data_IF_835823832510
#
_entry.id   IF_835823832510
#
_cell.length_a   1.000
_cell.length_b   1.000
_cell.length_c   1.000
_cell.angle_alpha   90.00
_cell.angle_beta   90.00
_cell.angle_gamma   90.00
#
_symmetry.space_group_name_H-M   'P 1'
#
loop_
_entity.id
_entity.type
_entity.pdbx_description
1 polymer ?
#
# COMPACT_ATOMS: atom_id res chain seq x y z
N UNK A 1 -21.49 10.06 55.18
CA UNK A 1 -19.66 9.57 55.43
C UNK A 1 -19.60 9.66 53.59
N UNK A 2 -19.10 10.23 52.83
CA UNK A 2 -18.52 9.72 51.72
C UNK A 2 -17.07 9.74 51.79
N UNK A 3 -16.72 8.61 51.18
CA UNK A 3 -15.06 8.48 51.22
C UNK A 3 -14.90 9.14 49.76
N UNK A 4 -14.26 9.89 49.92
CA UNK A 4 -13.09 10.21 48.13
C UNK A 4 -12.04 9.45 48.12
N UNK A 5 -11.94 8.60 47.09
CA UNK A 5 -10.43 7.77 46.44
C UNK A 5 -9.71 8.77 45.56
N UNK A 6 -9.23 9.26 46.57
CA UNK A 6 -7.99 10.34 45.61
C UNK A 6 -6.58 9.18 44.79
N UNK A 7 -6.71 8.48 43.75
CA UNK A 7 -5.58 8.28 42.64
C UNK A 7 -4.64 8.84 42.38
N UNK A 8 -3.76 8.73 43.23
CA UNK A 8 -2.71 9.22 42.90
C UNK A 8 -1.84 8.46 42.05
N UNK A 9 -1.17 9.49 40.77
CA UNK A 9 -0.45 9.15 39.66
C UNK A 9 0.80 9.49 39.66
N UNK A 10 1.49 8.84 40.49
CA UNK A 10 3.03 8.81 40.65
C UNK A 10 3.73 8.05 39.22
N UNK A 11 4.54 9.29 38.88
CA UNK A 11 4.98 8.94 37.46
C UNK A 11 6.27 8.49 38.32
N UNK A 12 6.85 7.52 37.45
CA UNK A 12 8.13 7.05 37.88
C UNK A 12 9.54 7.79 37.01
N UNK A 13 10.33 8.71 37.54
CA UNK A 13 10.96 9.83 36.70
C UNK A 13 12.21 9.19 35.95
N UNK A 14 12.14 7.63 35.91
CA UNK A 14 13.59 6.67 35.34
C UNK A 14 13.27 5.64 34.60
N UNK A 15 11.84 5.76 34.12
CA UNK A 15 11.53 4.83 32.66
C UNK A 15 12.42 5.89 31.40
N UNK A 16 13.74 5.25 31.23
CA UNK A 16 14.41 6.06 30.07
C UNK A 16 13.84 5.17 29.14
N UNK A 17 13.72 6.78 27.81
CA UNK A 17 12.57 6.87 26.99
C UNK A 17 13.40 5.89 25.80
N UNK A 18 12.98 4.56 25.74
CA UNK A 18 13.20 3.67 24.93
C UNK A 18 12.45 4.16 23.51
N UNK A 19 12.59 5.27 22.75
CA UNK A 19 12.44 5.93 21.39
C UNK A 19 13.02 4.72 20.26
N UNK A 20 11.94 4.24 20.14
CA UNK A 20 11.77 3.40 19.02
C UNK A 20 9.73 3.03 18.65
N UNK A 21 9.42 4.33 19.03
CA UNK A 21 7.83 3.76 18.74
C UNK A 21 7.52 4.15 16.87
N UNK A 22 8.60 2.51 16.50
CA UNK A 22 8.60 2.51 14.99
C UNK A 22 6.59 3.11 14.67
N UNK A 23 6.67 4.10 14.54
CA UNK A 23 5.17 4.36 13.27
C UNK A 23 4.97 3.80 12.35
N UNK A 24 4.61 2.28 12.57
CA UNK A 24 4.23 1.71 11.49
C UNK A 24 3.00 1.91 11.50
N UNK A 25 2.31 2.73 10.77
CA UNK A 25 0.91 2.94 10.25
C UNK A 25 0.25 1.57 9.33
N UNK A 26 1.18 0.97 8.97
CA UNK A 26 0.24 -0.03 8.54
C UNK A 26 -0.34 -1.26 9.60
N UNK A 27 -1.63 -1.39 9.65
CA UNK A 27 -2.47 -2.43 10.03
C UNK A 27 -2.51 -3.95 8.91
N UNK A 28 -1.48 -3.85 8.19
CA UNK A 28 -0.97 -5.33 7.57
C UNK A 28 0.60 -5.47 7.73
N UNK A 29 0.24 -7.06 8.03
CA UNK A 29 1.77 -7.97 9.05
C UNK A 29 2.14 -7.84 7.35
N UNK A 30 3.24 -7.48 7.01
CA UNK A 30 3.93 -8.07 6.08
C UNK A 30 4.16 -9.85 6.33
N UNK A 31 4.37 -10.87 5.53
CA UNK A 31 4.36 -12.03 5.87
C UNK A 31 5.93 -12.30 5.92
N UNK A 32 6.68 -13.27 6.65
CA UNK A 32 8.19 -13.13 6.97
C UNK A 32 8.65 -13.76 5.55
N UNK A 33 7.98 -14.59 4.88
CA UNK A 33 8.16 -15.98 4.01
C UNK A 33 8.11 -15.43 2.55
N UNK A 34 7.49 -13.98 1.95
CA UNK A 34 7.25 -13.35 1.04
C UNK A 34 8.79 -12.06 0.83
N UNK A 35 9.52 -12.60 0.50
CA UNK A 35 10.90 -12.05 0.31
C UNK A 35 11.40 -11.90 -1.60
N UNK A 36 12.22 -11.72 -2.21
CA UNK A 36 13.11 -11.87 -3.22
C UNK A 36 13.41 -13.00 -3.39
N UNK A 37 14.63 -13.53 -2.23
CA UNK A 37 14.53 -14.58 -2.12
C UNK A 37 13.93 -15.93 -2.16
N UNK A 38 12.70 -16.00 -1.77
CA UNK A 38 12.04 -17.26 -2.01
C UNK A 38 11.07 -17.07 -3.26
N UNK A 39 10.92 -15.56 -4.12
CA UNK A 39 10.45 -16.04 -4.98
C UNK A 39 11.18 -16.82 -6.38
N UNK A 40 10.22 -17.37 -7.34
CA UNK A 40 10.89 -18.05 -8.01
C UNK A 40 10.52 -17.28 -9.38
N UNK A 41 11.97 -17.27 -9.44
CA UNK A 41 12.49 -16.14 -10.88
C UNK A 41 12.03 -17.23 -12.44
N UNK A 42 11.20 -16.69 -13.48
CA UNK A 42 11.28 -17.28 -14.41
C UNK A 42 10.86 -16.24 -15.82
N UNK A 43 11.28 -16.72 -17.10
CA UNK A 43 11.01 -16.02 -18.12
C UNK A 43 9.61 -14.95 -17.78
N UNK A 44 8.50 -15.85 -17.75
CA UNK A 44 6.91 -15.52 -17.59
C UNK A 44 6.67 -14.69 -16.16
N UNK A 45 7.63 -14.05 -15.58
CA UNK A 45 7.60 -13.08 -14.74
C UNK A 45 9.02 -12.19 -14.15
N UNK A 46 9.98 -12.61 -15.01
CA UNK A 46 10.91 -11.77 -14.66
C UNK A 46 10.91 -10.07 -14.90
N UNK A 47 10.17 -9.66 -15.93
CA UNK A 47 9.81 -8.22 -15.46
C UNK A 47 9.50 -7.86 -14.89
N UNK A 48 8.16 -8.27 -13.64
CA UNK A 48 7.78 -7.74 -12.64
C UNK A 48 8.49 -7.81 -11.15
N UNK A 49 9.13 -8.86 -11.41
CA UNK A 49 10.49 -9.09 -10.07
C UNK A 49 11.51 -8.05 -10.41
N UNK A 50 11.73 -8.29 -11.61
CA UNK A 50 13.13 -6.86 -11.69
C UNK A 50 12.34 -5.56 -11.17
N UNK A 51 11.00 -4.92 -11.82
CA UNK A 51 10.30 -4.09 -11.84
C UNK A 51 10.62 -3.40 -9.80
N UNK A 52 10.06 -4.70 -9.17
CA UNK A 52 9.27 -4.68 -8.30
C UNK A 52 10.84 -4.28 -7.06
N UNK A 53 12.15 -5.25 -7.66
CA UNK A 53 13.57 -4.83 -7.35
C UNK A 53 13.98 -4.17 -7.10
N UNK A 54 14.22 -2.93 -8.64
CA UNK A 54 13.46 -1.89 -8.76
C UNK A 54 13.53 -0.59 -7.95
N UNK A 55 12.23 -0.88 -7.90
CA UNK A 55 11.07 0.11 -6.77
C UNK A 55 11.64 -0.05 -5.72
N UNK A 56 11.93 -0.83 -4.99
CA UNK A 56 12.38 -1.52 -3.54
C UNK A 56 13.72 -0.46 -3.36
N UNK A 57 14.52 -0.20 -4.22
CA UNK A 57 15.83 0.30 -4.57
C UNK A 57 15.48 1.97 -4.69
N UNK A 58 14.56 2.32 -5.16
CA UNK A 58 14.44 4.34 -5.09
C UNK A 58 13.24 4.13 -5.28
N UNK A 59 12.23 4.20 -4.16
CA UNK A 59 10.96 4.66 -3.96
C UNK A 59 10.81 5.66 -4.57
N UNK A 60 9.53 5.89 -5.32
CA UNK A 60 9.28 7.23 -6.45
C UNK A 60 9.53 7.17 -7.67
N UNK A 61 10.96 7.32 -7.54
CA UNK A 61 12.18 7.91 -8.74
C UNK A 61 12.33 6.80 -10.20
N UNK A 62 11.75 5.30 -9.73
CA UNK A 62 11.78 4.65 -11.23
C UNK A 62 10.33 4.60 -12.02
N UNK A 63 9.63 3.45 -11.51
CA UNK A 63 8.75 3.39 -11.58
C UNK A 63 7.23 3.38 -11.22
N UNK A 64 6.90 4.63 -11.50
CA UNK A 64 5.86 5.00 -10.76
C UNK A 64 4.89 5.46 -11.47
N UNK A 65 3.55 5.33 -11.47
CA UNK A 65 3.09 3.74 -10.63
C UNK A 65 3.79 2.13 -11.12
N UNK A 66 4.11 1.73 -10.51
CA UNK A 66 3.82 0.29 -10.73
C UNK A 66 2.61 -0.37 -10.51
N UNK A 67 2.00 -0.91 -11.68
CA UNK A 67 1.12 -1.77 -11.62
C UNK A 67 1.51 -3.09 -12.31
N UNK A 68 1.33 -4.26 -11.32
CA UNK A 68 1.96 -5.68 -11.42
C UNK A 68 0.13 -6.03 -11.42
N UNK A 69 0.73 -7.31 -12.73
CA UNK A 69 -1.09 -7.85 -12.84
C UNK A 69 -0.67 -9.39 -13.53
N UNK A 70 -1.72 -10.16 -13.23
CA UNK A 70 -1.62 -11.80 -13.68
C UNK A 70 -3.10 -12.70 -13.01
N UNK A 71 -3.20 -13.71 -13.59
CA UNK A 71 -4.06 -14.75 -13.03
C UNK A 71 -3.65 -14.90 -11.18
N UNK A 72 -5.02 -15.19 -10.49
CA UNK A 72 -4.82 -15.60 -9.26
C UNK A 72 -3.55 -16.67 -9.01
N UNK A 73 -2.83 -16.37 -7.81
CA UNK A 73 -2.33 -17.53 -7.35
C UNK A 73 -0.36 -17.34 -8.62
N UNK A 74 -0.29 -16.33 -8.84
CA UNK A 74 1.18 -16.10 -9.75
C UNK A 74 2.21 -15.31 -8.53
N UNK A 75 2.04 -15.18 -8.05
CA UNK A 75 2.94 -14.78 -7.11
C UNK A 75 2.81 -12.73 -6.89
N UNK A 76 1.94 -12.34 -7.16
CA UNK A 76 1.45 -10.67 -7.53
C UNK A 76 1.48 -10.54 -5.56
N UNK A 77 0.81 -10.91 -4.98
CA UNK A 77 1.00 -10.45 -3.33
C UNK A 77 2.08 -10.74 -2.82
N UNK A 78 3.02 -11.43 -3.19
CA UNK A 78 4.66 -12.10 -2.46
C UNK A 78 4.78 -10.64 -3.49
N UNK A 79 5.66 -10.58 -4.38
CA UNK A 79 6.17 -9.34 -5.34
C UNK A 79 5.69 -7.91 -4.42
N UNK A 80 4.87 -8.04 -4.26
CA UNK A 80 4.16 -6.75 -3.57
C UNK A 80 4.79 -6.58 -2.14
N UNK A 81 5.02 -7.90 -1.22
CA UNK A 81 5.26 -7.57 0.18
C UNK A 81 7.28 -7.93 0.18
N UNK A 82 7.39 -8.92 -0.96
CA UNK A 82 8.77 -8.88 -0.93
C UNK A 82 9.41 -7.25 -1.19
N UNK A 83 8.71 -6.35 -1.94
CA UNK A 83 9.23 -4.74 -2.56
C UNK A 83 9.44 -4.21 -1.01
N UNK A 84 8.12 -4.11 -0.61
CA UNK A 84 7.63 -3.48 1.57
C UNK A 84 8.63 -3.96 1.87
N UNK A 85 9.13 -5.18 1.80
CA UNK A 85 10.06 -5.40 3.06
C UNK A 85 11.85 -5.29 2.32
N UNK A 86 12.13 -5.16 1.38
CA UNK A 86 13.32 -4.59 0.96
C UNK A 86 12.89 -3.39 1.32
N UNK A 87 12.52 -2.43 0.76
CA UNK A 87 12.62 -1.15 0.82
C UNK A 87 12.44 -0.46 2.63
N UNK A 88 11.87 -1.08 3.31
CA UNK A 88 11.80 -1.32 4.75
C UNK A 88 13.56 -1.35 5.31
N UNK A 89 14.23 -2.52 4.64
CA UNK A 89 15.42 -2.97 5.56
C UNK A 89 16.35 -2.09 4.80
N UNK A 90 15.99 -1.03 4.11
CA UNK A 90 16.88 -0.07 3.48
C UNK A 90 17.10 1.11 4.19
N UNK A 91 15.40 1.25 4.38
CA UNK A 91 15.48 2.65 5.25
C UNK A 91 14.40 2.19 6.09
N UNK A 92 14.88 2.29 7.73
CA UNK A 92 13.62 1.94 8.65
C UNK A 92 12.99 3.22 9.33
N UNK A 93 13.34 4.63 8.30
CA UNK A 93 12.00 5.70 8.39
C UNK A 93 11.22 5.54 7.30
N UNK A 94 10.87 4.53 6.42
CA UNK A 94 10.24 4.48 5.03
C UNK A 94 8.52 4.14 5.44
N UNK A 95 8.05 5.30 5.53
CA UNK A 95 6.39 4.75 5.65
C UNK A 95 5.67 3.72 4.51
N UNK A 96 5.27 2.85 4.63
CA UNK A 96 4.52 1.85 4.06
C UNK A 96 3.47 1.64 4.45
N UNK A 97 2.22 2.09 3.72
CA UNK A 97 0.78 2.13 3.64
C UNK A 97 0.77 0.65 2.94
N UNK A 98 0.41 -0.78 3.62
CA UNK A 98 -0.15 -2.24 2.22
C UNK A 98 -1.54 -2.39 2.70
N UNK A 99 -2.19 -2.48 1.97
CA UNK A 99 -3.51 -2.87 2.22
C UNK A 99 -4.21 -4.01 0.78
N UNK A 100 -4.89 -4.53 0.78
CA UNK A 100 -5.88 -5.03 0.30
C UNK A 100 -7.02 -3.45 -0.41
N UNK A 101 -7.46 -3.55 -2.33
CA UNK A 101 -8.41 -2.68 -2.47
C UNK A 101 -9.91 -2.88 -1.19
N UNK A 102 -10.46 -3.76 -0.93
CA UNK A 102 -11.31 -4.51 -0.81
C UNK A 102 -10.99 -3.58 0.90
N UNK A 103 -10.32 -3.58 1.79
CA UNK A 103 -9.71 -2.64 2.90
C UNK A 103 -9.82 -1.21 2.20
N UNK A 104 -9.01 -0.80 1.71
CA UNK A 104 -9.50 0.91 1.20
C UNK A 104 -10.46 0.54 1.06
N UNK A 105 -11.52 0.15 0.26
CA UNK A 105 -13.15 0.66 0.31
C UNK A 105 -13.55 0.54 1.70
N UNK A 106 -13.39 -0.50 2.35
CA UNK A 106 -14.44 -0.68 3.59
C UNK A 106 -13.86 0.73 4.99
N UNK A 107 -12.58 1.43 4.57
CA UNK A 107 -12.12 2.27 5.53
C UNK A 107 -12.71 3.63 4.92
N UNK A 108 -12.67 3.33 3.99
CA UNK A 108 -13.21 4.99 3.02
C UNK A 108 -15.06 5.04 3.76
N UNK A 109 -15.75 3.78 3.46
CA UNK A 109 -17.05 3.95 3.42
C UNK A 109 -17.26 4.02 5.48
N UNK A 110 -16.36 3.41 6.22
CA UNK A 110 -16.49 4.07 7.79
C UNK A 110 -16.29 5.41 7.94
N UNK A 111 -15.11 5.94 7.15
CA UNK A 111 -14.98 7.34 7.03
C UNK A 111 -15.75 7.98 6.45
N UNK A 112 -17.14 7.88 5.89
CA UNK A 112 -17.99 8.41 5.20
C UNK A 112 -18.90 8.01 6.78
N UNK A 113 -19.59 7.35 7.23
CA UNK A 113 -20.55 7.36 7.79
C UNK A 113 -19.62 7.24 9.54
N UNK A 114 -18.73 7.62 9.77
CA UNK A 114 -18.44 8.85 10.94
C UNK A 114 -18.32 9.53 10.64
N UNK A 115 -18.01 10.61 9.22
CA UNK A 115 -18.05 11.70 9.33
C UNK A 115 -16.60 12.03 9.34
N UNK A 116 -15.54 11.33 9.59
CA UNK A 116 -14.10 11.67 9.57
C UNK A 116 -12.75 11.29 8.28
N UNK A 117 -13.54 11.94 6.79
CA UNK A 117 -12.82 11.76 5.41
C UNK A 117 -11.46 12.24 5.61
N UNK A 118 -11.49 13.48 6.57
CA UNK A 118 -9.73 14.13 7.00
C UNK A 118 -9.12 13.13 7.55
N UNK A 119 -9.37 12.43 8.62
CA UNK A 119 -8.66 11.32 9.26
C UNK A 119 -8.47 10.46 8.22
N UNK A 120 -8.93 9.92 7.29
CA UNK A 120 -9.33 9.07 6.17
C UNK A 120 -7.78 9.09 5.21
N UNK A 121 -7.88 10.41 4.49
CA UNK A 121 -7.02 11.05 3.90
C UNK A 121 -5.86 11.04 4.11
N UNK A 122 -5.56 11.48 5.42
CA UNK A 122 -4.25 11.82 6.09
C UNK A 122 -3.67 10.88 6.01
N UNK A 123 -3.75 9.73 6.63
CA UNK A 123 -3.75 8.48 6.64
C UNK A 123 -2.94 7.63 5.21
N UNK A 124 -3.73 8.21 4.08
CA UNK A 124 -2.67 7.67 2.91
C UNK A 124 -1.79 8.31 2.11
N UNK A 125 -2.13 9.90 2.58
CA UNK A 125 -1.36 10.99 1.52
C UNK A 125 -0.06 11.37 2.66
N UNK A 126 0.29 10.71 3.44
CA UNK A 126 1.38 11.11 4.76
C UNK A 126 2.38 10.04 4.15
N UNK A 127 2.17 9.00 3.28
CA UNK A 127 2.95 7.52 3.66
C UNK A 127 4.07 8.15 2.57
N UNK A 128 5.17 7.26 2.37
CA UNK A 128 6.15 7.62 1.15
C UNK A 128 6.08 6.46 0.39
N UNK A 129 5.21 5.42 0.75
CA UNK A 129 4.67 4.45 -0.65
C UNK A 129 3.29 3.99 0.03
N UNK A 130 2.55 4.54 -1.31
CA UNK A 130 1.31 3.27 -1.22
C UNK A 130 1.21 1.78 -1.62
N UNK A 131 1.04 0.81 -1.23
CA UNK A 131 0.80 -0.47 -1.79
C UNK A 131 -0.67 -1.11 -1.64
N UNK A 132 -1.67 -0.92 -2.97
CA UNK A 132 -2.33 -1.42 -2.96
C UNK A 132 -2.83 -2.78 -3.96
N UNK A 133 -3.39 -3.86 -3.23
CA UNK A 133 -3.30 -5.38 -3.73
C UNK A 133 -4.79 -5.43 -3.90
N UNK A 134 -4.82 -6.25 -5.34
CA UNK A 134 -6.57 -6.75 -5.89
C UNK A 134 -6.94 -5.25 -6.22
N UNK A 135 -6.59 -4.50 -6.84
CA UNK A 135 -7.50 -3.04 -7.57
C UNK A 135 -8.57 -3.51 -8.23
N UNK A 136 -9.13 -4.66 -8.95
CA UNK A 136 -10.36 -4.85 -9.37
C UNK A 136 -11.62 -4.51 -8.89
N UNK A 137 -11.25 -4.98 -7.38
CA UNK A 137 -12.45 -4.51 -6.47
C UNK A 137 -13.02 -2.77 -5.93
N UNK A 138 -12.35 -2.54 -6.89
CA UNK A 138 -12.77 -0.79 -7.31
C UNK A 138 -13.97 -0.68 -8.00
N UNK A 139 -14.06 -1.92 -9.06
CA UNK A 139 -14.95 -2.25 -10.32
C UNK A 139 -16.86 -1.70 -9.31
N UNK A 140 -17.80 -1.38 -10.03
CA UNK A 140 -19.06 -0.79 -10.05
C UNK A 140 -18.95 -0.01 -8.59
N UNK A 141 -18.23 0.94 -7.87
CA UNK A 141 -17.84 1.77 -6.47
C UNK A 141 -17.37 3.06 -7.05
N UNK A 142 -17.98 3.59 -7.98
CA UNK A 142 -17.77 5.30 -8.24
C UNK A 142 -17.41 5.52 -6.94
N UNK A 143 -17.86 6.08 -6.08
CA UNK A 143 -17.08 6.75 -5.09
C UNK A 143 -15.77 6.57 -4.44
N UNK A 144 -15.65 5.28 -4.53
CA UNK A 144 -14.37 5.15 -4.24
C UNK A 144 -13.50 4.69 -5.20
N UNK A 145 -14.10 5.02 -6.41
CA UNK A 145 -12.88 5.21 -7.38
C UNK A 145 -12.80 6.55 -7.50
N UNK A 146 -13.17 7.81 -7.03
CA UNK A 146 -12.83 9.07 -7.31
C UNK A 146 -12.29 9.36 -5.93
N UNK A 147 -12.53 8.74 -4.90
CA UNK A 147 -11.82 8.83 -3.14
C UNK A 147 -10.16 8.45 -3.90
N UNK A 148 -10.11 7.23 -4.95
CA UNK A 148 -8.45 6.40 -4.85
C UNK A 148 -7.91 7.39 -5.73
N UNK A 149 -8.97 7.92 -6.87
CA UNK A 149 -8.06 8.95 -7.39
C UNK A 149 -7.36 10.11 -6.90
N UNK A 150 -8.44 11.05 -5.89
CA UNK A 150 -7.49 11.95 -5.23
C UNK A 150 -6.61 11.58 -4.45
N UNK A 151 -6.42 10.34 -3.59
CA UNK A 151 -5.48 9.78 -2.91
C UNK A 151 -3.83 9.35 -4.06
N UNK A 152 -4.40 8.56 -5.02
CA UNK A 152 -3.37 8.75 -6.19
C UNK A 152 -2.78 10.03 -6.68
N UNK A 153 -3.54 11.26 -7.17
CA UNK A 153 -2.76 12.40 -7.61
C UNK A 153 -2.20 12.89 -6.41
N UNK A 154 -2.80 12.72 -5.18
CA UNK A 154 -2.20 13.44 -3.81
C UNK A 154 -0.70 13.30 -4.07
N UNK A 155 -0.55 11.55 -3.52
CA UNK A 155 1.16 11.05 -3.71
C UNK A 155 1.62 11.01 -4.63
N UNK A 156 1.51 10.76 -5.85
CA UNK A 156 2.01 10.97 -7.46
C UNK A 156 3.00 12.58 -7.51
N UNK A 157 2.12 13.63 -7.11
CA UNK A 157 2.57 14.63 -7.58
C UNK A 157 3.35 15.04 -6.12
N UNK A 158 3.59 14.29 -5.11
CA UNK A 158 4.36 14.70 -4.45
C UNK A 158 5.29 13.63 -4.06
N UNK A 159 5.80 13.11 -5.55
CA UNK A 159 6.77 12.29 -5.57
C UNK A 159 6.51 10.61 -4.91
N UNK A 160 5.42 10.02 -4.03
CA UNK A 160 5.42 8.88 -2.96
C UNK A 160 5.18 8.02 -4.06
N UNK A 161 5.78 6.70 -3.92
CA UNK A 161 5.86 5.30 -4.32
C UNK A 161 3.99 4.95 -4.44
N UNK A 162 3.73 5.20 -5.50
CA UNK A 162 2.59 3.64 -5.67
C UNK A 162 2.29 2.42 -6.57
N UNK A 163 2.01 1.63 -5.65
CA UNK A 163 2.46 -0.12 -6.61
C UNK A 163 0.62 -0.47 -5.88
N UNK A 164 0.78 -0.99 -7.33
CA UNK A 164 -0.57 -1.70 -7.50
C UNK A 164 -0.52 -2.84 -8.33
N UNK A 165 -1.64 -4.01 -7.74
CA UNK A 165 -1.76 -5.45 -8.38
C UNK A 165 -3.41 -5.52 -8.95
N UNK A 166 -3.36 -5.96 -9.96
CA UNK A 166 -4.69 -6.77 -10.32
C UNK A 166 -4.56 -8.35 -11.39
N UNK A 167 -5.84 -8.86 -11.26
CA UNK A 167 -6.13 -10.00 -12.14
C UNK A 167 -5.96 -9.58 -13.41
N UNK A 168 -6.12 -8.61 -14.00
CA UNK A 168 -5.62 -7.90 -15.41
C UNK A 168 -5.63 -6.73 -15.10
N UNK A 169 -4.97 -6.35 -17.00
CA UNK A 169 -4.66 -5.11 -16.90
C UNK A 169 -5.01 -4.03 -17.02
N UNK A 170 -4.88 -2.58 -16.76
CA UNK A 170 -5.80 -1.52 -16.38
C UNK A 170 -7.00 -1.09 -17.23
N UNK A 171 -6.79 -1.72 -18.43
CA UNK A 171 -8.06 -1.87 -19.67
C UNK A 171 -8.72 -2.37 -19.63
N UNK A 172 -8.12 -3.19 -19.19
CA UNK A 172 -9.75 -4.55 -18.68
C UNK A 172 -10.21 -5.16 -17.45
N UNK A 173 -9.99 -4.01 -16.22
CA UNK A 173 -10.58 -3.92 -15.28
C UNK A 173 -12.24 -3.44 -15.58
N UNK A 174 -13.33 -4.24 -15.08
CA UNK A 174 -14.75 -3.97 -16.08
C UNK A 174 -15.19 -2.61 -15.10
N UNK A 175 -15.81 -1.83 -15.78
CA UNK A 175 -16.45 -0.39 -14.77
C UNK A 175 -15.00 0.07 -13.63
N UNK A 176 -14.20 0.39 -14.71
CA UNK A 176 -12.95 1.19 -14.21
C UNK A 176 -13.01 2.21 -14.69
N UNK A 177 -13.10 3.69 -14.31
CA UNK A 177 -13.38 4.64 -15.13
C UNK A 177 -11.53 5.06 -15.75
N UNK A 178 -12.04 5.52 -16.74
CA UNK A 178 -10.93 6.09 -17.57
C UNK A 178 -9.99 7.04 -16.95
N UNK A 179 -10.19 7.78 -16.32
CA UNK A 179 -9.44 8.70 -15.58
C UNK A 179 -8.07 7.82 -14.82
N UNK A 180 -8.55 6.72 -13.74
CA UNK A 180 -7.82 5.33 -13.41
C UNK A 180 -7.13 4.77 -14.38
N UNK A 181 -7.57 4.55 -15.24
CA UNK A 181 -6.93 3.15 -16.37
C UNK A 181 -6.20 4.40 -17.02
N UNK A 182 -5.92 5.73 -17.58
CA UNK A 182 -4.83 6.29 -17.59
C UNK A 182 -3.69 6.60 -16.75
N UNK A 183 -4.19 6.90 -15.18
CA UNK A 183 -3.05 6.96 -14.18
C UNK A 183 -2.45 5.28 -14.00
N UNK A 184 -3.06 4.33 -13.73
CA UNK A 184 -2.21 3.31 -13.83
C UNK A 184 -1.22 3.00 -15.17
N UNK A 185 -1.47 3.50 -16.42
CA UNK A 185 -0.84 3.30 -17.16
C UNK A 185 0.31 4.44 -17.43
N UNK A 186 0.73 5.20 -16.09
CA UNK A 186 1.61 6.71 -16.38
C UNK A 186 3.09 5.87 -16.22
N UNK A 187 2.69 4.57 -15.38
CA UNK A 187 4.41 4.44 -14.81
C UNK A 187 4.47 3.04 -15.41
N UNK A 188 5.01 1.97 -15.06
CA UNK A 188 5.06 0.51 -15.76
C UNK A 188 3.69 -0.42 -15.04
N UNK A 189 3.59 -1.55 -16.09
CA UNK A 189 2.57 -2.24 -16.07
C UNK A 189 3.48 -3.80 -16.62
N UNK A 190 3.03 -4.23 -15.31
CA UNK A 190 4.17 -5.41 -15.48
C UNK A 190 2.99 -6.97 -15.28
N UNK A 191 3.35 -7.50 -16.16
CA UNK A 191 2.74 -8.87 -16.67
C UNK A 191 3.13 -9.91 -15.45
N UNK A 192 2.67 -10.69 -15.46
CA UNK A 192 3.03 -12.07 -14.69
C UNK A 192 2.22 -13.24 -15.37
N UNK A 193 3.08 -14.02 -16.51
CA UNK A 193 2.25 -14.98 -16.80
C UNK A 193 2.37 -16.37 -15.93
N UNK A 194 1.37 -17.75 -16.52
CA UNK A 194 1.70 -18.82 -16.00
C UNK A 194 2.89 -19.40 -16.27
N UNK A 195 3.99 -20.57 -15.36
CA UNK A 195 4.85 -21.00 -15.72
C UNK A 195 5.29 -21.78 -17.06
#
# INVERSE_FOLDING_TARGET
TGHLVTIDFSVDPNEKLNSSSRRTLSSFKLHPDYTFENFVVGPSNRLAHASCVAVSQSPGNTYNPLFVHGSSGLGKTHLLHATCFEAQRKSDNTVIQFLSCEDFVNRFIRAIEEGNLVGFQSQFRTVDALVIDDVQFLREREHSQEEFFHTFNALYNNGKQIILSADSPPGKIPSLEQRLISRFNWGLVARIDPP
#
